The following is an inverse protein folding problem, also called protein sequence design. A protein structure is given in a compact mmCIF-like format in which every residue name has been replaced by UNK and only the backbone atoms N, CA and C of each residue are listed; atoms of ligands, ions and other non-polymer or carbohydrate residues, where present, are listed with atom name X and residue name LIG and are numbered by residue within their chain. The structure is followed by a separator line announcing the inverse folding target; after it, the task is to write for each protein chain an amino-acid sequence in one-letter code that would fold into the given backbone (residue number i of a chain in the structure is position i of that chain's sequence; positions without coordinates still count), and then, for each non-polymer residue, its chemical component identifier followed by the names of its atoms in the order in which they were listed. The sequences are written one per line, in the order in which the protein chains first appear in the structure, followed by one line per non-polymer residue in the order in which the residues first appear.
data_IF_882718653785
#
_entry.id   IF_882718653785
#
_cell.length_a   1.000
_cell.length_b   1.000
_cell.length_c   1.000
_cell.angle_alpha   90.00
_cell.angle_beta   90.00
_cell.angle_gamma   90.00
#
_symmetry.space_group_name_H-M   'P 1'
#
loop_
_entity.id
_entity.type
_entity.pdbx_description
1 polymer ?
#
# COMPACT_ATOMS: atom_id res chain seq x y z
N UNK A 1 24.82 -4.71 42.05
CA UNK A 1 23.86 -4.60 41.17
C UNK A 1 24.04 -3.00 40.74
N UNK A 2 24.59 -2.00 40.08
CA UNK A 2 24.93 -0.60 40.29
C UNK A 2 23.40 -0.25 39.83
N UNK A 3 22.12 0.85 40.22
CA UNK A 3 21.37 1.45 39.59
C UNK A 3 21.85 2.72 38.78
N UNK A 4 22.36 1.81 37.62
CA UNK A 4 22.28 2.85 36.48
C UNK A 4 20.95 3.91 36.42
N UNK A 5 21.18 5.28 36.73
CA UNK A 5 20.05 6.30 36.42
C UNK A 5 19.26 6.18 35.33
N UNK A 6 18.18 5.89 34.54
CA UNK A 6 17.36 5.92 33.60
C UNK A 6 17.94 7.10 32.64
N UNK A 7 18.24 6.70 31.52
CA UNK A 7 18.61 7.59 30.28
C UNK A 7 17.21 8.72 29.97
N UNK A 8 18.12 10.04 30.00
CA UNK A 8 17.28 11.12 30.39
C UNK A 8 16.87 11.68 29.41
N UNK A 9 17.97 11.83 27.93
CA UNK A 9 17.90 13.11 26.51
C UNK A 9 17.44 11.41 25.69
N UNK A 10 16.84 12.00 24.74
CA UNK A 10 16.42 10.94 23.44
C UNK A 10 17.78 10.77 22.74
N UNK A 11 19.11 11.44 23.25
CA UNK A 11 19.92 10.87 22.28
C UNK A 11 20.45 9.82 23.27
N UNK A 12 20.67 9.92 25.02
CA UNK A 12 21.12 8.48 25.41
C UNK A 12 20.25 7.37 25.17
N UNK A 13 18.82 7.51 24.80
CA UNK A 13 18.12 6.89 24.61
C UNK A 13 18.11 5.68 23.73
N UNK A 14 18.23 6.58 22.57
CA UNK A 14 18.81 6.16 20.61
C UNK A 14 20.60 5.20 20.72
N UNK A 15 20.89 6.24 21.94
CA UNK A 15 22.34 5.40 22.32
C UNK A 15 22.33 3.73 22.81
N UNK A 16 21.86 4.08 24.22
CA UNK A 16 21.14 2.78 24.76
C UNK A 16 20.26 1.50 23.76
N UNK A 17 19.63 2.20 23.20
CA UNK A 17 18.28 1.01 22.30
C UNK A 17 20.09 0.32 21.27
N UNK A 18 20.94 1.02 20.72
CA UNK A 18 21.69 0.96 19.85
C UNK A 18 22.56 -0.28 20.54
N UNK A 19 23.30 -0.02 22.09
CA UNK A 19 24.11 -0.66 23.06
C UNK A 19 23.12 -2.19 23.11
N UNK A 20 22.08 -2.06 23.31
CA UNK A 20 21.10 -3.23 23.81
C UNK A 20 20.93 -4.00 22.47
N UNK A 21 20.59 -3.77 21.20
CA UNK A 21 20.84 -4.42 20.14
C UNK A 21 22.37 -5.01 20.04
N UNK A 22 23.59 -4.72 19.98
CA UNK A 22 25.07 -4.92 19.98
C UNK A 22 24.77 -6.11 20.86
N UNK A 23 24.39 -6.15 22.23
CA UNK A 23 24.77 -6.51 23.05
C UNK A 23 23.65 -8.22 22.76
N UNK A 24 22.74 -8.13 22.09
CA UNK A 24 21.96 -9.45 21.89
C UNK A 24 22.75 -10.16 20.79
N UNK A 25 22.53 -11.33 21.83
CA UNK A 25 23.37 -12.96 20.50
C UNK A 25 22.75 -12.81 19.53
N UNK A 26 21.84 -13.19 19.19
CA UNK A 26 20.87 -13.49 18.07
C UNK A 26 20.67 -12.37 17.07
N UNK A 27 21.51 -10.95 16.90
CA UNK A 27 20.93 -10.23 16.46
C UNK A 27 22.74 -9.37 15.43
N UNK A 28 22.61 -8.50 14.91
CA UNK A 28 23.30 -8.27 13.80
C UNK A 28 23.25 -6.79 13.38
N UNK A 29 24.22 -5.77 14.26
CA UNK A 29 23.45 -4.53 13.93
C UNK A 29 24.43 -3.91 12.69
N UNK A 30 23.41 -3.73 12.00
CA UNK A 30 24.42 -3.33 9.99
C UNK A 30 24.66 -1.95 10.14
N UNK A 31 24.05 -1.14 10.58
CA UNK A 31 24.11 0.07 10.59
C UNK A 31 23.65 0.93 12.05
N UNK A 32 24.49 1.82 12.73
CA UNK A 32 24.02 2.24 13.84
C UNK A 32 24.78 3.48 14.11
N UNK A 33 24.25 4.53 13.99
CA UNK A 33 24.62 5.96 13.61
C UNK A 33 23.50 6.96 14.44
N UNK A 34 24.12 7.43 15.45
CA UNK A 34 23.73 8.48 16.50
C UNK A 34 24.38 9.58 16.16
N UNK A 35 23.53 10.77 15.58
CA UNK A 35 24.62 12.10 14.80
C UNK A 35 24.27 12.54 16.24
N UNK A 36 25.29 14.36 16.25
CA UNK A 36 25.55 14.74 17.23
C UNK A 36 24.52 16.16 16.72
N UNK A 37 24.15 16.88 17.69
CA UNK A 37 23.13 17.63 17.51
C UNK A 37 23.75 18.82 16.50
N UNK A 38 22.21 19.64 15.56
CA UNK A 38 22.86 20.21 14.48
C UNK A 38 23.31 21.69 15.34
N UNK A 39 23.79 22.49 14.39
CA UNK A 39 24.18 23.72 15.11
C UNK A 39 23.29 24.67 15.58
N UNK A 40 23.30 25.71 16.65
CA UNK A 40 21.98 26.59 17.11
C UNK A 40 21.92 27.45 15.68
N UNK A 41 22.67 27.49 14.75
CA UNK A 41 21.82 28.66 13.91
C UNK A 41 20.81 27.65 12.67
N UNK A 42 20.94 26.29 12.69
CA UNK A 42 19.78 25.44 12.22
C UNK A 42 18.93 25.74 13.19
N UNK A 43 18.98 25.32 14.63
CA UNK A 43 18.18 25.35 15.24
C UNK A 43 17.53 25.93 15.13
N UNK A 44 17.98 27.31 15.18
CA UNK A 44 17.23 28.81 15.06
C UNK A 44 16.33 28.99 13.83
N UNK A 45 17.37 28.53 12.94
CA UNK A 45 16.39 29.00 11.19
C UNK A 45 15.21 27.69 11.23
N UNK A 46 15.22 26.77 11.68
CA UNK A 46 14.17 25.75 11.70
C UNK A 46 13.16 26.19 12.76
N UNK A 47 12.93 27.07 13.77
CA UNK A 47 12.34 27.59 14.79
C UNK A 47 11.74 27.98 14.19
N UNK A 48 12.51 29.41 13.00
CA UNK A 48 11.60 30.23 12.41
C UNK A 48 10.91 30.19 11.35
N UNK A 49 11.03 28.77 10.87
CA UNK A 49 10.50 28.45 9.35
C UNK A 49 9.20 27.82 10.22
N UNK A 50 9.14 27.73 11.57
CA UNK A 50 7.98 27.24 12.06
C UNK A 50 7.38 25.46 12.31
N UNK A 51 8.81 25.51 12.58
CA UNK A 51 9.53 23.45 12.99
C UNK A 51 8.51 23.33 14.18
N UNK A 52 7.97 22.38 14.17
CA UNK A 52 6.96 21.71 15.64
C UNK A 52 7.86 22.09 17.20
N UNK A 53 7.63 22.17 18.18
CA UNK A 53 8.59 22.22 18.78
C UNK A 53 8.55 21.28 19.89
N UNK A 54 7.60 20.12 19.66
CA UNK A 54 8.20 18.78 20.14
C UNK A 54 9.00 18.20 19.16
N UNK A 55 9.19 18.57 17.61
CA UNK A 55 10.63 17.88 16.88
C UNK A 55 11.43 19.11 17.07
N UNK A 56 11.67 20.29 17.66
CA UNK A 56 13.14 20.62 18.34
C UNK A 56 12.93 20.31 19.21
N UNK A 57 12.73 19.65 20.45
CA UNK A 57 13.44 18.95 21.29
C UNK A 57 13.84 17.80 21.09
N UNK A 58 13.77 17.07 20.47
CA UNK A 58 14.69 15.68 19.64
C UNK A 58 16.06 16.58 18.74
N UNK A 59 15.50 17.48 18.30
CA UNK A 59 16.74 18.02 17.53
C UNK A 59 17.73 18.67 18.10
N UNK A 60 17.52 19.39 19.14
CA UNK A 60 18.08 19.72 20.22
C UNK A 60 19.25 18.69 20.54
N UNK A 61 19.12 17.59 20.61
CA UNK A 61 19.40 16.97 21.66
C UNK A 61 20.37 15.41 20.39
N UNK A 62 19.96 15.60 19.40
CA UNK A 62 20.40 14.41 18.48
C UNK A 62 19.61 15.13 17.00
N UNK A 63 21.02 15.41 16.12
CA UNK A 63 20.56 15.77 14.61
C UNK A 63 19.96 13.98 13.79
N UNK A 64 18.93 13.55 14.64
CA UNK A 64 19.02 12.29 13.92
C UNK A 64 19.27 10.71 14.28
N UNK A 65 19.15 9.99 13.32
CA UNK A 65 19.35 8.50 14.23
C UNK A 65 19.27 7.45 12.49
N UNK A 66 20.43 6.66 12.20
CA UNK A 66 20.36 5.53 11.65
C UNK A 66 20.65 4.46 11.99
N UNK A 67 19.55 3.56 12.36
CA UNK A 67 19.58 2.34 12.46
C UNK A 67 19.15 1.23 11.80
N UNK A 68 19.72 0.07 11.23
CA UNK A 68 19.73 -1.31 10.72
C UNK A 68 20.07 -2.31 11.45
N UNK A 69 19.12 -3.26 11.69
CA UNK A 69 19.82 -5.10 12.39
C UNK A 69 18.67 -5.74 11.71
N UNK A 70 19.26 -7.23 11.66
CA UNK A 70 18.68 -8.18 11.17
C UNK A 70 19.15 -9.32 12.40
N UNK A 71 18.58 -10.09 12.31
CA UNK A 71 19.08 -11.80 12.92
C UNK A 71 20.11 -12.31 12.17
N UNK A 72 20.76 -12.99 13.30
CA UNK A 72 22.17 -13.90 12.71
C UNK A 72 21.41 -14.91 11.41
N UNK A 73 20.43 -15.68 11.86
CA UNK A 73 20.06 -16.68 11.20
C UNK A 73 19.80 -15.94 10.03
N UNK A 74 19.85 -16.28 8.83
CA UNK A 74 19.30 -15.63 7.87
C UNK A 74 17.59 -15.72 7.26
N UNK A 75 17.09 -17.43 8.16
CA UNK A 75 16.01 -17.83 7.99
C UNK A 75 14.94 -16.79 8.82
N UNK A 76 15.20 -16.11 9.49
CA UNK A 76 14.58 -15.28 9.76
C UNK A 76 14.13 -13.94 9.75
N UNK A 77 15.23 -13.36 8.69
CA UNK A 77 15.33 -12.26 7.72
C UNK A 77 14.07 -12.74 6.82
N UNK A 78 13.86 -14.14 6.20
CA UNK A 78 12.55 -14.70 5.11
C UNK A 78 11.57 -14.40 6.15
N UNK A 79 11.34 -14.18 7.31
CA UNK A 79 10.31 -14.28 7.94
C UNK A 79 10.26 -13.05 8.74
N UNK A 80 10.53 -11.87 7.65
CA UNK A 80 10.52 -10.58 8.04
C UNK A 80 11.10 -10.17 9.11
N UNK A 81 12.15 -10.62 9.80
CA UNK A 81 12.51 -10.04 11.44
C UNK A 81 13.99 -9.62 11.36
N UNK A 82 13.68 -8.28 11.05
CA UNK A 82 14.52 -6.82 10.71
C UNK A 82 13.65 -5.83 11.05
N UNK A 83 15.03 -4.95 11.70
CA UNK A 83 14.29 -3.63 11.97
C UNK A 83 15.48 -2.46 11.33
N UNK A 84 14.26 -1.47 11.19
CA UNK A 84 15.50 -0.43 10.33
C UNK A 84 14.36 0.90 10.81
N UNK A 85 15.26 2.13 10.99
CA UNK A 85 15.19 3.37 11.15
C UNK A 85 15.48 4.37 10.54
N UNK A 86 15.07 5.53 9.95
CA UNK A 86 16.80 6.74 9.76
C UNK A 86 15.48 7.81 9.81
N UNK A 87 15.91 8.30 10.84
CA UNK A 87 15.67 9.79 12.07
C UNK A 87 16.38 10.74 11.10
N UNK A 88 16.00 11.38 9.57
CA UNK A 88 16.51 12.39 8.92
C UNK A 88 16.71 13.98 9.75
N UNK A 89 18.44 13.97 9.28
CA UNK A 89 19.30 14.96 9.85
C UNK A 89 18.45 16.73 9.26
N UNK A 90 18.42 17.52 10.44
CA UNK A 90 17.25 18.55 10.41
C UNK A 90 17.59 19.25 8.73
N UNK A 91 18.75 19.64 8.61
CA UNK A 91 19.01 19.99 7.62
C UNK A 91 18.71 19.49 6.06
N UNK A 92 18.39 18.11 5.93
CA UNK A 92 17.84 17.45 5.22
C UNK A 92 16.20 17.75 5.53
N UNK A 93 15.33 17.62 6.30
CA UNK A 93 14.03 17.72 6.77
C UNK A 93 13.56 19.22 6.24
N UNK A 94 14.48 20.25 6.31
CA UNK A 94 14.37 21.31 5.69
C UNK A 94 14.52 21.83 4.10
N UNK A 95 15.49 21.27 3.43
CA UNK A 95 16.18 21.16 2.26
C UNK A 95 14.94 20.40 1.51
N UNK A 96 14.01 19.38 1.98
CA UNK A 96 13.15 18.74 1.09
C UNK A 96 12.01 19.62 -0.15
N UNK A 97 12.12 19.60 -1.25
CA UNK A 97 11.65 20.10 -1.83
C UNK A 97 10.19 19.36 -2.44
N UNK A 98 9.32 18.87 -1.26
CA UNK A 98 8.27 17.64 -1.33
C UNK A 98 7.42 18.23 -0.39
N UNK A 99 6.19 17.97 -0.90
CA UNK A 99 5.33 18.41 -0.34
C UNK A 99 5.51 18.13 1.32
N UNK A 100 6.12 16.77 1.58
CA UNK A 100 5.80 16.52 3.13
C UNK A 100 7.64 16.34 2.97
N UNK A 101 8.25 17.06 4.10
CA UNK A 101 9.37 16.67 4.21
C UNK A 101 9.87 15.18 4.81
N UNK A 102 10.37 14.37 4.69
CA UNK A 102 10.49 12.94 5.19
C UNK A 102 11.07 13.43 6.98
N UNK A 103 10.39 12.81 7.86
CA UNK A 103 10.99 12.39 9.13
C UNK A 103 11.80 11.70 9.82
N UNK A 104 11.02 10.49 9.23
CA UNK A 104 11.78 9.19 9.38
C UNK A 104 11.37 8.73 8.11
N UNK A 105 12.30 7.41 7.59
CA UNK A 105 11.73 6.77 5.93
C UNK A 105 13.10 5.27 6.38
N UNK A 106 12.40 4.61 7.21
CA UNK A 106 12.93 3.33 7.60
C UNK A 106 13.96 2.85 6.08
N UNK A 107 13.28 2.83 4.83
CA UNK A 107 14.56 2.32 3.50
C UNK A 107 13.43 2.54 2.09
N UNK A 108 14.36 2.96 1.05
CA UNK A 108 13.91 3.08 -0.49
C UNK A 108 12.85 2.24 -0.67
N UNK A 109 12.23 1.10 -0.23
CA UNK A 109 11.46 0.30 -0.29
C UNK A 109 9.86 0.52 0.79
N UNK A 110 10.25 1.47 1.44
CA UNK A 110 8.96 1.72 2.57
C UNK A 110 7.94 2.40 1.62
N UNK A 111 6.81 1.80 1.58
CA UNK A 111 5.12 2.76 0.71
C UNK A 111 4.75 3.86 1.99
N UNK A 112 5.36 3.60 3.19
CA UNK A 112 5.05 5.24 4.31
C UNK A 112 5.97 5.78 4.48
N UNK A 113 6.04 6.84 5.11
CA UNK A 113 7.07 7.47 6.35
C UNK A 113 5.98 8.49 7.14
N UNK A 114 6.96 9.28 8.43
CA UNK A 114 6.60 9.82 8.82
C UNK A 114 7.44 11.42 8.14
N UNK A 115 5.92 12.14 7.72
CA UNK A 115 6.39 13.47 7.06
C UNK A 115 5.86 14.99 7.18
N UNK A 116 6.62 15.86 7.64
CA UNK A 116 6.22 17.04 8.03
C UNK A 116 5.70 18.13 6.75
N UNK A 117 4.84 18.41 6.68
CA UNK A 117 3.92 19.38 5.45
C UNK A 117 4.50 20.48 5.85
N UNK A 118 3.75 21.38 4.91
CA UNK A 118 4.77 22.92 5.08
C UNK A 118 3.89 23.38 5.89
N UNK A 119 2.55 23.00 6.86
CA UNK A 119 1.89 23.53 7.82
C UNK A 119 2.53 23.44 8.77
N UNK A 120 3.52 22.87 9.32
CA UNK A 120 4.65 22.22 10.44
C UNK A 120 3.36 20.74 11.12
N UNK A 121 2.23 20.45 10.35
CA UNK A 121 2.19 18.96 10.93
C UNK A 121 3.04 17.95 10.59
N UNK A 122 2.29 17.02 11.33
CA UNK A 122 3.25 15.64 11.24
C UNK A 122 2.51 14.43 10.78
N UNK A 123 2.77 14.14 9.40
CA UNK A 123 1.39 13.11 8.67
C UNK A 123 2.42 11.58 8.56
N UNK A 124 1.56 11.07 8.72
CA UNK A 124 1.76 9.83 7.98
C UNK A 124 1.34 9.91 6.26
N UNK A 125 2.38 9.97 5.30
CA UNK A 125 2.47 9.90 3.86
C UNK A 125 2.78 8.29 3.28
N UNK A 126 2.12 8.29 2.42
CA UNK A 126 1.93 7.23 1.59
C UNK A 126 3.38 7.68 0.35
N UNK A 127 3.97 7.03 -0.07
CA UNK A 127 5.13 8.02 -1.09
C UNK A 127 4.81 7.17 -2.35
N UNK A 128 4.07 6.67 -2.51
CA UNK A 128 3.55 6.12 -3.75
C UNK A 128 2.34 7.19 -4.37
N UNK A 129 1.37 7.49 -3.45
CA UNK A 129 0.32 8.69 -3.82
C UNK A 129 0.39 9.82 -3.23
N UNK A 130 1.55 10.44 -2.46
CA UNK A 130 2.19 11.52 -2.38
C UNK A 130 0.95 12.29 -1.43
N UNK A 131 -0.03 11.40 -0.60
CA UNK A 131 -1.11 11.54 0.39
C UNK A 131 -0.59 11.43 1.89
N UNK A 132 -0.67 12.49 2.36
CA UNK A 132 -0.05 12.64 3.77
C UNK A 132 -1.93 12.98 4.91
N UNK A 133 -1.50 12.08 6.19
CA UNK A 133 -2.81 12.44 6.99
C UNK A 133 -1.89 12.46 8.24
N UNK A 134 -2.90 13.20 9.11
CA UNK A 134 -2.39 13.47 10.30
C UNK A 134 -2.03 12.17 11.60
N UNK A 135 -0.88 12.25 11.84
CA UNK A 135 -0.55 11.49 12.84
C UNK A 135 -1.65 12.06 14.15
N UNK A 136 -2.03 10.55 14.06
CA UNK A 136 -3.33 11.03 15.53
C UNK A 136 -2.63 10.55 17.12
N UNK A 137 -1.48 10.56 16.89
CA UNK A 137 -0.50 10.36 18.22
C UNK A 137 0.71 11.57 18.42
N UNK A 138 1.46 12.17 19.33
CA UNK A 138 2.44 13.11 19.18
C UNK A 138 3.52 12.43 18.70
N UNK A 139 4.07 13.40 18.36
CA UNK A 139 5.93 12.76 18.12
C UNK A 139 6.50 12.27 18.76
N UNK A 140 6.29 12.75 20.20
CA UNK A 140 6.81 11.79 21.25
C UNK A 140 6.74 10.19 21.12
N UNK A 141 4.83 10.22 21.36
CA UNK A 141 4.40 8.81 21.57
C UNK A 141 4.89 8.13 20.62
N UNK A 142 5.41 8.79 19.24
CA UNK A 142 5.74 7.67 17.83
C UNK A 142 6.95 7.29 18.58
N UNK A 143 8.54 8.39 18.50
CA UNK A 143 9.32 7.96 19.05
C UNK A 143 9.34 6.99 20.37
N UNK A 144 8.27 7.19 21.30
CA UNK A 144 8.67 6.10 22.47
C UNK A 144 8.23 4.57 21.72
N UNK A 145 7.52 4.59 20.97
CA UNK A 145 7.00 3.45 20.37
C UNK A 145 8.32 2.49 19.24
N UNK A 146 8.60 3.74 18.94
CA UNK A 146 9.98 3.02 18.08
C UNK A 146 10.90 2.82 18.88
N UNK A 147 11.12 3.02 19.94
CA UNK A 147 12.72 2.79 21.18
C UNK A 147 11.62 1.33 21.46
N UNK A 148 10.57 1.40 21.87
CA UNK A 148 9.98 0.03 22.39
C UNK A 148 9.74 -1.19 21.75
N UNK A 149 9.72 -0.84 20.53
CA UNK A 149 9.83 -1.88 19.29
C UNK A 149 11.21 -2.06 18.40
N UNK A 150 12.11 -1.62 18.85
CA UNK A 150 13.24 -1.21 18.85
C UNK A 150 13.57 -1.20 17.22
N UNK A 151 12.78 0.02 16.84
CA UNK A 151 12.40 -0.06 15.25
C UNK A 151 12.19 -1.69 14.22
N UNK A 152 11.62 -2.34 14.95
CA UNK A 152 11.22 -3.61 14.50
C UNK A 152 10.23 -3.34 12.96
N UNK A 153 10.81 -3.80 11.78
CA UNK A 153 10.40 -3.10 10.89
C UNK A 153 8.28 -3.27 10.34
N UNK A 154 7.67 -4.01 11.26
CA UNK A 154 6.63 -3.81 11.47
C UNK A 154 5.73 -3.22 12.17
N UNK A 155 6.61 -2.04 12.92
CA UNK A 155 6.11 -1.65 14.04
C UNK A 155 5.47 0.23 13.93
N UNK A 156 5.51 0.58 12.54
CA UNK A 156 5.08 1.62 12.01
C UNK A 156 3.66 1.28 11.59
N UNK A 157 3.46 -0.07 11.46
CA UNK A 157 2.08 -0.39 10.76
C UNK A 157 1.23 -0.63 11.54
N UNK A 158 1.73 -0.14 13.45
CA UNK A 158 0.72 -0.30 14.29
C UNK A 158 -0.22 0.88 14.66
N UNK A 159 0.80 2.27 14.17
CA UNK A 159 0.38 3.57 13.69
C UNK A 159 -0.60 4.13 12.44
N UNK A 160 0.15 3.02 11.74
CA UNK A 160 -0.79 3.49 10.09
C UNK A 160 -2.06 3.01 10.31
N UNK A 161 -2.38 1.82 11.03
CA UNK A 161 -3.34 1.23 10.60
C UNK A 161 -4.68 1.40 11.74
N UNK A 162 -4.10 2.22 12.65
CA UNK A 162 -5.26 2.74 13.51
C UNK A 162 -6.80 3.37 13.02
N UNK A 163 -6.56 3.67 11.78
CA UNK A 163 -7.91 4.30 10.82
C UNK A 163 -7.80 3.43 9.86
N UNK A 164 -7.33 2.17 9.99
CA UNK A 164 -7.76 1.03 8.87
C UNK A 164 -8.02 -0.20 9.29
N UNK A 165 -7.58 -0.17 10.72
CA UNK A 165 -8.55 -1.64 11.36
C UNK A 165 -9.64 -1.99 11.67
N UNK A 166 -10.80 -1.02 10.67
CA UNK A 166 -11.90 -1.08 11.07
C UNK A 166 -11.90 -1.79 9.25
N UNK A 167 -10.74 -2.22 8.31
CA UNK A 167 -11.04 -2.46 7.30
C UNK A 167 -10.20 -4.04 6.46
N UNK A 168 -9.35 -4.55 7.53
CA UNK A 168 -7.76 -5.17 7.17
C UNK A 168 -7.74 -6.27 8.88
N UNK A 169 -9.06 -6.92 9.03
CA UNK A 169 -9.50 -7.55 10.14
C UNK A 169 -8.13 -8.48 10.95
N UNK A 170 -8.01 -8.97 10.06
CA UNK A 170 -6.91 -10.59 9.39
C UNK A 170 -5.62 -10.48 9.09
N UNK A 171 -4.79 -9.26 8.41
CA UNK A 171 -3.92 -9.51 7.85
C UNK A 171 -2.88 -8.40 9.05
N UNK A 172 -3.94 -7.87 9.40
CA UNK A 172 -3.13 -7.02 10.56
C UNK A 172 -2.71 -7.27 12.19
N UNK A 173 -4.06 -7.68 12.27
CA UNK A 173 -4.33 -8.91 13.45
C UNK A 173 -2.94 -10.02 13.29
N UNK A 174 -2.68 -10.41 12.21
CA UNK A 174 -1.60 -11.27 12.15
C UNK A 174 -0.43 -11.29 12.39
N UNK A 175 -0.04 -10.26 11.98
CA UNK A 175 0.93 -9.45 11.65
C UNK A 175 1.59 -8.92 12.97
N UNK A 176 0.53 -8.08 14.22
CA UNK A 176 0.27 -7.84 15.04
C UNK A 176 0.76 -8.72 16.25
N UNK A 177 0.15 -9.87 16.35
CA UNK A 177 0.60 -11.23 16.31
C UNK A 177 1.92 -11.46 16.52
N UNK A 178 2.27 -11.70 15.65
CA UNK A 178 3.31 -12.04 14.71
C UNK A 178 4.90 -10.96 15.15
N UNK A 179 4.71 -10.21 15.01
CA UNK A 179 5.59 -9.00 15.82
C UNK A 179 5.61 -9.34 17.71
N UNK A 180 4.08 -9.35 17.96
CA UNK A 180 4.89 -9.52 19.72
C UNK A 180 5.41 -11.03 19.68
N UNK A 181 4.88 -11.96 19.34
CA UNK A 181 5.78 -13.21 19.40
C UNK A 181 7.11 -13.08 19.05
N UNK A 182 7.69 -12.43 18.14
CA UNK A 182 8.67 -12.46 18.08
C UNK A 182 9.53 -11.26 18.72
N UNK A 183 9.00 -10.33 18.98
CA UNK A 183 9.30 -9.02 19.85
C UNK A 183 9.59 -9.97 20.98
N UNK A 184 8.09 -10.16 21.46
CA UNK A 184 8.26 -11.40 22.87
C UNK A 184 9.37 -12.32 23.40
N UNK A 185 10.25 -12.68 21.51
CA UNK A 185 10.67 -14.04 21.78
C UNK A 185 12.16 -13.35 22.13
N UNK A 186 12.22 -11.88 21.40
CA UNK A 186 13.99 -11.19 21.36
C UNK A 186 14.23 -11.02 22.71
N UNK A 187 13.24 -9.93 22.56
CA UNK A 187 13.09 -8.93 23.90
C UNK A 187 11.75 -9.50 25.01
N UNK A 188 12.38 -9.95 26.41
CA UNK A 188 11.13 -10.52 27.17
C UNK A 188 11.04 -9.53 27.92
N UNK A 189 11.26 -7.99 27.93
CA UNK A 189 10.85 -6.92 28.62
C UNK A 189 10.16 -5.72 27.96
N UNK A 190 9.98 -6.50 26.34
CA UNK A 190 8.98 -6.02 25.74
C UNK A 190 7.39 -5.91 26.06
N UNK A 191 7.15 -4.38 26.14
CA UNK A 191 5.36 -3.87 26.16
C UNK A 191 4.89 -4.03 25.10
N UNK A 192 4.21 -4.87 24.35
CA UNK A 192 3.33 -4.26 23.18
C UNK A 192 2.19 -3.28 23.66
N UNK A 193 1.85 -3.50 24.80
CA UNK A 193 0.63 -1.95 25.12
C UNK A 193 1.42 -0.41 25.27
N UNK A 194 2.85 -0.42 24.76
CA UNK A 194 3.46 0.73 24.45
C UNK A 194 3.97 1.37 23.22
N UNK A 195 3.52 -0.31 22.24
CA UNK A 195 3.63 0.27 20.85
C UNK A 195 1.94 0.49 19.97
N UNK A 196 1.69 2.28 20.06
CA UNK A 196 0.34 2.43 19.54
C UNK A 196 -0.66 2.04 20.41
N UNK A 197 -1.74 2.87 20.20
CA UNK A 197 -2.62 2.81 20.57
C UNK A 197 -3.92 1.66 20.32
N UNK A 198 -3.11 0.55 20.64
CA UNK A 198 -4.21 -0.52 20.03
C UNK A 198 -5.32 -0.87 20.67
N UNK A 199 -5.46 -0.32 22.08
CA UNK A 199 -6.91 -0.96 23.06
C UNK A 199 -7.55 0.45 23.12
N UNK A 200 -7.49 1.37 22.38
CA UNK A 200 -8.36 2.75 22.23
C UNK A 200 -9.39 2.91 20.89
N UNK A 201 -9.25 2.14 20.37
CA UNK A 201 -10.59 2.06 19.15
C UNK A 201 -11.80 1.66 19.75
N UNK A 202 -12.65 2.15 20.17
CA UNK A 202 -14.29 1.59 20.08
C UNK A 202 -14.41 0.62 19.67
N UNK A 203 -14.74 -0.54 19.47
CA UNK A 203 -15.47 -1.54 18.57
C UNK A 203 -16.17 -0.53 18.05
N UNK A 204 -15.76 0.30 16.62
CA UNK A 204 -17.29 0.47 15.85
C UNK A 204 -17.99 -0.53 15.48
N UNK A 205 -19.01 -0.04 15.66
CA UNK A 205 -20.12 -1.26 15.16
C UNK A 205 -20.00 -1.59 13.50
N UNK A 206 -19.53 -2.96 13.09
CA UNK A 206 -19.21 -3.10 12.29
C UNK A 206 -20.65 -3.63 11.30
N UNK A 207 -21.33 -3.48 11.88
CA UNK A 207 -23.12 -3.41 10.97
C UNK A 207 -22.70 -2.85 9.83
N UNK A 208 -22.09 -1.57 9.37
CA UNK A 208 -22.39 -1.21 8.21
C UNK A 208 -21.63 -1.48 6.98
N UNK A 209 -20.84 -2.67 7.12
CA UNK A 209 -20.03 -3.68 6.10
C UNK A 209 -20.89 -4.25 5.33
N UNK A 210 -22.12 -4.52 5.89
CA UNK A 210 -23.21 -5.02 5.28
C UNK A 210 -23.63 -3.74 3.69
N UNK A 211 -22.57 -2.89 3.40
CA UNK A 211 -22.98 -1.96 2.36
C UNK A 211 -21.92 -1.85 1.30
N UNK A 212 -20.51 -3.03 1.69
CA UNK A 212 -19.47 -3.11 0.73
C UNK A 212 -19.64 -3.43 -1.02
N UNK A 213 -19.38 -2.46 -1.73
CA UNK A 213 -19.73 -2.72 -3.12
C UNK A 213 -18.85 -4.09 -4.07
N UNK A 214 -19.86 -4.84 -4.60
CA UNK A 214 -19.17 -5.78 -4.85
C UNK A 214 -19.77 -5.59 -6.35
N UNK A 215 -18.33 -5.63 -7.36
CA UNK A 215 -18.43 -5.21 -8.72
C UNK A 215 -18.36 -7.04 -9.69
N UNK A 216 -20.25 -7.16 -10.06
CA UNK A 216 -20.30 -8.42 -10.07
C UNK A 216 -20.35 -7.95 -12.01
N UNK A 217 -20.13 -8.81 -12.58
CA UNK A 217 -19.50 -8.99 -14.26
C UNK A 217 -19.93 -10.22 -14.69
N UNK A 218 -19.90 -10.27 -15.76
CA UNK A 218 -20.03 -11.73 -17.01
C UNK A 218 -18.77 -11.06 -17.98
N UNK A 219 -17.87 -12.42 -18.34
CA UNK A 219 -17.20 -12.34 -19.40
C UNK A 219 -17.34 -11.32 -20.44
N UNK A 220 -18.65 -11.47 -21.04
CA UNK A 220 -19.24 -10.40 -21.79
C UNK A 220 -19.44 -9.30 -21.92
N UNK A 221 -18.86 -8.68 -20.79
CA UNK A 221 -19.03 -7.19 -20.34
C UNK A 221 -17.56 -6.85 -19.93
N UNK A 222 -16.28 -7.55 -19.88
CA UNK A 222 -15.21 -7.35 -20.21
C UNK A 222 -14.79 -6.54 -21.31
N UNK A 223 -13.55 -5.63 -20.66
CA UNK A 223 -13.12 -4.44 -22.16
C UNK A 223 -12.70 -6.04 -23.33
N UNK A 224 -12.96 -5.20 -25.04
CA UNK A 224 -12.93 -5.94 -25.89
C UNK A 224 -11.61 -6.56 -25.54
N UNK A 225 -10.63 -5.85 -25.61
CA UNK A 225 -8.89 -5.94 -25.26
C UNK A 225 -8.68 -7.06 -24.33
N UNK A 226 -9.29 -7.45 -23.43
CA UNK A 226 -8.93 -8.40 -22.75
C UNK A 226 -9.50 -9.50 -23.16
N UNK A 227 -11.00 -9.77 -24.21
CA UNK A 227 -11.64 -10.44 -24.45
C UNK A 227 -11.15 -11.04 -25.67
N UNK A 228 -9.58 -10.16 -26.74
CA UNK A 228 -8.94 -10.51 -27.52
C UNK A 228 -7.70 -11.73 -26.97
N UNK A 229 -7.46 -11.37 -26.02
CA UNK A 229 -6.08 -11.69 -25.33
C UNK A 229 -7.18 -13.42 -24.79
N UNK A 230 -7.90 -13.35 -24.36
CA UNK A 230 -8.64 -14.50 -23.53
C UNK A 230 -10.13 -14.80 -24.35
N UNK A 231 -9.60 -15.63 -26.03
CA UNK A 231 -11.02 -15.95 -26.60
C UNK A 231 -11.91 -16.90 -26.56
N UNK A 232 -13.10 -16.29 -25.87
CA UNK A 232 -13.79 -17.06 -25.55
C UNK A 232 -14.95 -17.50 -26.59
N UNK A 233 -15.39 -18.32 -26.87
CA UNK A 233 -16.33 -19.07 -27.53
C UNK A 233 -17.44 -18.97 -26.79
N UNK A 234 -18.50 -18.57 -27.46
CA UNK A 234 -19.75 -19.05 -27.18
C UNK A 234 -20.61 -20.08 -27.13
N UNK A 235 -19.89 -20.67 -27.39
CA UNK A 235 -19.88 -22.60 -26.90
C UNK A 235 -19.09 -23.00 -25.38
N UNK A 236 -18.27 -21.91 -24.48
CA UNK A 236 -17.28 -22.25 -23.81
C UNK A 236 -18.03 -22.22 -22.84
N UNK A 237 -18.18 -23.49 -21.64
CA UNK A 237 -18.52 -23.32 -20.13
C UNK A 237 -18.84 -21.96 -19.20
N UNK A 238 -17.63 -20.97 -19.87
CA UNK A 238 -17.61 -19.92 -19.23
C UNK A 238 -18.40 -18.33 -20.16
N UNK A 239 -18.99 -18.84 -20.86
CA UNK A 239 -19.46 -17.55 -21.46
C UNK A 239 -20.79 -17.18 -20.81
N UNK A 240 -21.59 -18.16 -19.62
CA UNK A 240 -22.49 -17.64 -18.66
C UNK A 240 -21.85 -17.12 -17.41
N UNK A 241 -20.68 -17.35 -16.89
CA UNK A 241 -20.46 -17.37 -15.55
C UNK A 241 -20.33 -16.10 -15.26
N UNK A 242 -20.95 -16.01 -13.66
CA UNK A 242 -20.37 -14.83 -13.40
C UNK A 242 -19.11 -14.31 -12.50
N UNK A 243 -18.43 -13.18 -12.45
CA UNK A 243 -17.43 -12.95 -11.41
C UNK A 243 -17.67 -12.12 -10.73
N UNK A 244 -16.75 -11.61 -9.69
CA UNK A 244 -16.68 -10.48 -8.74
C UNK A 244 -15.58 -10.18 -8.27
N UNK A 245 -15.34 -9.29 -7.79
CA UNK A 245 -14.71 -8.23 -7.04
C UNK A 245 -15.47 -7.63 -6.37
N UNK A 246 -14.18 -8.26 -5.21
CA UNK A 246 -14.93 -7.99 -3.42
C UNK A 246 -14.23 -7.86 -2.59
N UNK A 247 -13.96 -6.86 -1.23
CA UNK A 247 -12.46 -6.64 -0.62
C UNK A 247 -12.58 -7.40 0.39
N UNK A 248 -13.46 -8.41 0.85
CA UNK A 248 -13.43 -9.47 1.92
C UNK A 248 -13.05 -11.15 1.65
N UNK A 249 -12.78 -11.67 1.99
CA UNK A 249 -12.02 -13.33 1.96
C UNK A 249 -13.68 -13.47 2.46
N UNK A 250 -14.25 -13.30 3.95
CA UNK A 250 -15.71 -13.44 4.37
C UNK A 250 -16.84 -13.64 3.07
N UNK A 251 -17.05 -13.28 2.65
CA UNK A 251 -17.87 -13.45 1.33
C UNK A 251 -17.79 -14.27 1.11
N UNK A 252 -16.37 -15.51 0.69
CA UNK A 252 -16.35 -16.43 -0.22
C UNK A 252 -17.01 -17.81 0.82
N UNK A 253 -16.68 -17.67 1.56
CA UNK A 253 -17.30 -19.10 2.37
C UNK A 253 -18.51 -18.57 2.64
N UNK A 254 -19.29 -17.76 2.69
CA UNK A 254 -20.87 -18.03 2.41
C UNK A 254 -21.77 -18.12 1.10
N UNK A 255 -20.69 -17.30 0.27
CA UNK A 255 -20.85 -17.61 -0.88
C UNK A 255 -21.00 -18.86 -1.30
N UNK A 256 -19.99 -19.38 -1.16
CA UNK A 256 -19.49 -21.60 -1.52
C UNK A 256 -20.35 -22.41 -0.96
N UNK A 257 -20.51 -22.00 0.67
CA UNK A 257 -22.33 -22.63 1.43
C UNK A 257 -23.12 -22.73 0.73
N UNK A 258 -23.53 -21.21 0.08
CA UNK A 258 -25.24 -20.60 -0.35
C UNK A 258 -25.17 -21.35 -2.16
N UNK A 259 -24.14 -21.23 -2.37
CA UNK A 259 -23.84 -21.60 -3.93
C UNK A 259 -22.38 -22.16 -4.33
N UNK A 260 -22.40 -23.34 -4.06
CA UNK A 260 -21.35 -24.69 -4.30
C UNK A 260 -21.14 -24.64 -5.82
N UNK A 261 -19.69 -24.26 -5.81
CA UNK A 261 -19.02 -24.09 -7.38
C UNK A 261 -18.79 -25.48 -8.01
N UNK A 262 -19.51 -25.30 -9.50
CA UNK A 262 -19.25 -26.36 -10.26
C UNK A 262 -17.88 -26.68 -10.32
N UNK A 263 -17.42 -27.64 -10.92
CA UNK A 263 -16.11 -27.84 -11.28
C UNK A 263 -16.22 -28.19 -12.96
N UNK A 264 -15.12 -27.36 -13.50
CA UNK A 264 -14.88 -27.14 -14.98
C UNK A 264 -13.77 -27.55 -15.19
N UNK A 265 -13.73 -27.84 -16.75
CA UNK A 265 -12.28 -27.78 -17.66
C UNK A 265 -11.82 -26.84 -17.96
N UNK A 266 -12.06 -25.34 -17.60
CA UNK A 266 -11.67 -24.56 -17.78
C UNK A 266 -11.16 -23.36 -16.91
N UNK A 267 -11.27 -23.77 -15.46
CA UNK A 267 -11.19 -23.58 -14.33
C UNK A 267 -9.64 -22.18 -14.40
N UNK A 268 -8.75 -22.68 -15.05
CA UNK A 268 -7.65 -22.07 -15.35
C UNK A 268 -7.48 -20.80 -16.16
N UNK A 269 -8.38 -20.76 -17.34
CA UNK A 269 -8.83 -19.50 -18.11
C UNK A 269 -9.74 -18.07 -17.58
N UNK A 270 -10.70 -19.01 -16.70
CA UNK A 270 -11.17 -18.45 -15.53
C UNK A 270 -10.50 -17.04 -14.25
N UNK A 271 -9.95 -17.92 -13.92
CA UNK A 271 -9.28 -17.47 -13.20
C UNK A 271 -8.15 -16.10 -13.71
N UNK A 272 -7.88 -16.66 -14.81
CA UNK A 272 -6.39 -15.77 -15.17
C UNK A 272 -7.40 -14.20 -15.92
N UNK A 273 -8.58 -14.92 -16.58
CA UNK A 273 -9.60 -13.72 -16.65
C UNK A 273 -9.97 -12.64 -15.66
N UNK A 274 -10.91 -13.34 -14.63
CA UNK A 274 -11.13 -12.81 -13.26
C UNK A 274 -9.48 -11.92 -12.88
N UNK A 275 -8.57 -12.69 -12.91
CA UNK A 275 -7.17 -11.91 -11.99
C UNK A 275 -7.04 -10.21 -12.97
N UNK A 276 -7.00 -10.90 -14.35
CA UNK A 276 -6.64 -9.79 -14.77
C UNK A 276 -7.12 -8.56 -14.71
N UNK A 277 -8.63 -9.11 -14.51
CA UNK A 277 -9.96 -7.63 -14.30
C UNK A 277 -9.30 -6.88 -13.35
N UNK A 278 -9.14 -7.85 -11.77
CA UNK A 278 -8.90 -7.49 -10.74
C UNK A 278 -7.63 -6.72 -10.75
N UNK A 279 -6.34 -6.89 -11.80
CA UNK A 279 -5.69 -5.96 -11.29
C UNK A 279 -5.73 -5.13 -12.25
N UNK A 280 -6.98 -5.11 -13.38
CA UNK A 280 -6.73 -3.56 -13.72
C UNK A 280 -8.08 -2.59 -13.09
N UNK A 281 -8.77 -2.95 -12.66
CA UNK A 281 -9.24 -2.50 -11.30
C UNK A 281 -8.38 -1.75 -10.30
N UNK A 282 -7.23 -2.84 -9.85
CA UNK A 282 -6.67 -2.21 -8.52
C UNK A 282 -5.44 -0.79 -9.18
N UNK A 283 -5.33 -1.04 -10.82
CA UNK A 283 -4.37 -0.14 -11.50
C UNK A 283 -5.01 1.30 -11.28
N UNK A 284 -6.31 0.94 -12.00
CA UNK A 284 -7.61 2.09 -11.59
C UNK A 284 -7.85 3.05 -10.34
N UNK A 285 -7.59 2.79 -9.43
CA UNK A 285 -8.45 2.52 -8.09
C UNK A 285 -9.41 3.82 -8.03
N UNK A 286 -8.43 5.17 -8.13
CA UNK A 286 -9.75 6.28 -8.31
C UNK A 286 -10.69 6.53 -9.00
N UNK A 287 -10.79 5.43 -9.85
CA UNK A 287 -11.84 5.33 -11.08
C UNK A 287 -13.30 4.86 -10.37
N UNK A 288 -12.72 3.92 -9.76
CA UNK A 288 -14.14 3.23 -8.76
C UNK A 288 -14.34 3.86 -7.42
N UNK A 289 -13.36 4.97 -6.59
CA UNK A 289 -13.79 5.95 -6.44
C UNK A 289 -14.62 6.96 -6.77
N UNK A 290 -14.35 7.36 -8.08
CA UNK A 290 -15.00 8.39 -8.65
C UNK A 290 -16.79 7.66 -9.49
N UNK A 291 -16.67 6.70 -9.19
CA UNK A 291 -17.76 5.85 -10.16
C UNK A 291 -19.01 5.77 -9.09
N UNK A 292 -18.09 5.46 -7.67
CA UNK A 292 -19.11 5.12 -6.60
C UNK A 292 -18.69 5.91 -5.21
N UNK A 293 -19.75 7.49 -5.64
CA UNK A 293 -19.24 8.12 -5.02
C UNK A 293 -20.25 7.79 -2.79
N UNK A 294 -21.11 7.51 -2.93
CA UNK A 294 -21.69 6.87 -1.88
C UNK A 294 -20.71 6.04 -0.81
N UNK A 295 -19.48 5.41 -1.75
CA UNK A 295 -18.56 4.71 -1.05
C UNK A 295 -17.10 5.37 -1.01
N UNK A 296 -17.54 6.52 -1.25
CA UNK A 296 -16.06 8.13 -0.80
C UNK A 296 -15.99 8.09 -0.01
N UNK A 297 -17.28 7.78 1.10
CA UNK A 297 -16.92 8.18 2.86
C UNK A 297 -15.67 7.00 3.65
N UNK A 298 -15.25 6.23 2.54
CA UNK A 298 -14.13 4.75 3.26
C UNK A 298 -13.57 4.03 2.77
N UNK A 299 -13.67 4.26 1.14
CA UNK A 299 -12.84 3.43 0.33
C UNK A 299 -11.73 3.72 0.43
N UNK A 300 -10.38 3.65 1.15
CA UNK A 300 -9.17 3.94 0.81
C UNK A 300 -8.75 2.63 0.40
N UNK A 301 -8.59 2.02 -1.23
CA UNK A 301 -7.83 1.00 -2.06
C UNK A 301 -6.23 1.32 -1.45
N UNK A 302 -6.06 1.03 -0.61
CA UNK A 302 -4.97 0.68 -0.45
C UNK A 302 -4.36 -0.57 -1.05
N UNK A 303 -3.44 -0.76 -1.46
CA UNK A 303 -3.00 -2.05 -2.44
C UNK A 303 -3.60 -3.46 -1.65
N UNK A 304 -4.66 -3.79 -2.15
CA UNK A 304 -6.05 -4.37 -1.74
C UNK A 304 -5.88 -5.99 -2.45
N UNK A 305 -5.36 -6.92 -1.25
CA UNK A 305 -5.70 -8.36 -1.73
C UNK A 305 -7.18 -8.41 -2.15
N UNK A 306 -7.37 -7.63 -3.87
CA UNK A 306 -8.89 -8.18 -4.15
C UNK A 306 -9.03 -9.56 -4.41
N UNK A 307 -9.69 -10.25 -3.50
CA UNK A 307 -10.11 -11.46 -3.86
C UNK A 307 -11.20 -11.84 -4.79
N UNK A 308 -10.75 -11.94 -6.15
CA UNK A 308 -11.23 -12.22 -7.28
C UNK A 308 -12.08 -13.31 -7.15
N UNK A 309 -13.06 -13.53 -7.26
CA UNK A 309 -13.85 -15.10 -7.35
C UNK A 309 -14.59 -15.17 -8.60
N UNK A 310 -14.50 -16.33 -9.49
CA UNK A 310 -15.92 -16.53 -10.28
C UNK A 310 -17.05 -18.21 -9.85
N UNK A 311 -17.55 -17.70 -10.76
CA UNK A 311 -18.39 -18.96 -10.21
C UNK A 311 -19.35 -19.63 -11.66
N UNK A 312 -18.78 -20.61 -11.55
CA UNK A 312 -18.84 -21.75 -12.95
C UNK A 312 -20.07 -22.51 -12.77
N UNK A 313 -20.85 -22.28 -11.75
CA UNK A 313 -22.05 -23.34 -11.38
C UNK A 313 -23.14 -22.69 -10.48
N UNK A 314 -23.78 -21.48 -11.49
CA UNK A 314 -25.18 -21.09 -10.79
C UNK A 314 -26.20 -20.57 -11.42
N UNK A 315 -26.95 -20.26 -11.10
CA UNK A 315 -27.89 -19.27 -11.90
C UNK A 315 -27.68 -17.98 -12.02
N UNK A 316 -27.00 -17.29 -12.51
CA UNK A 316 -26.26 -15.80 -12.27
C UNK A 316 -26.88 -14.65 -11.80
N UNK A 317 -28.86 -14.77 -12.34
CA UNK A 317 -29.53 -14.01 -11.72
C UNK A 317 -29.74 -14.18 -10.07
N UNK A 318 -29.59 -15.49 -10.01
CA UNK A 318 -29.88 -16.23 -8.57
C UNK A 318 -28.62 -15.65 -7.39
N UNK A 319 -27.38 -15.32 -8.41
CA UNK A 319 -26.25 -14.91 -7.34
C UNK A 319 -26.34 -13.43 -7.19
N UNK A 320 -26.66 -12.90 -8.00
CA UNK A 320 -27.10 -11.50 -8.11
C UNK A 320 -27.81 -11.21 -6.98
N UNK A 321 -29.02 -11.57 -7.05
CA UNK A 321 -30.48 -11.49 -5.98
C UNK A 321 -29.58 -12.00 -4.84
N UNK A 322 -28.65 -12.92 -4.74
CA UNK A 322 -27.85 -13.40 -3.26
C UNK A 322 -27.34 -11.90 -2.87
N UNK A 323 -26.70 -11.27 -3.70
CA UNK A 323 -25.88 -9.92 -3.16
C UNK A 323 -26.70 -9.07 -2.82
N UNK A 324 -27.33 -9.15 -3.15
CA UNK A 324 -28.16 -8.19 -2.88
C UNK A 324 -28.98 -7.84 -1.85
N UNK A 325 -29.67 -9.26 -1.59
CA UNK A 325 -29.83 -9.69 -0.36
C UNK A 325 -29.02 -9.70 0.89
N UNK A 326 -27.92 -9.93 0.57
CA UNK A 326 -26.37 -9.81 1.81
C UNK A 326 -26.15 -7.94 1.91
N UNK A 327 -26.75 -7.35 0.82
CA UNK A 327 -26.87 -5.62 1.34
C UNK A 327 -25.44 -5.17 0.35
N UNK A 328 -25.16 -6.04 -0.41
CA UNK A 328 -24.23 -5.87 -1.55
C UNK A 328 -25.08 -5.03 -2.62
N UNK A 329 -24.21 -4.04 -3.38
CA UNK A 329 -24.42 -2.97 -4.39
C UNK A 329 -23.70 -3.93 -5.94
N UNK A 330 -24.24 -4.36 -6.66
CA UNK A 330 -23.63 -5.06 -7.57
C UNK A 330 -23.33 -3.86 -9.00
N UNK A 331 -22.23 -3.03 -8.80
CA UNK A 331 -21.54 -2.38 -10.40
C UNK A 331 -21.41 -3.25 -11.30
N UNK A 332 -22.19 -2.58 -12.03
CA UNK A 332 -22.29 -2.79 -13.93
C UNK A 332 -20.75 -2.89 -14.28
N UNK A 333 -19.67 -3.82 -14.76
CA UNK A 333 -18.47 -3.78 -14.80
C UNK A 333 -18.55 -2.69 -16.29
N UNK A 334 -19.46 -2.46 -17.54
CA UNK A 334 -19.64 -1.89 -18.31
C UNK A 334 -19.18 -0.30 -18.11
N UNK A 335 -19.73 0.41 -16.81
CA UNK A 335 -19.47 1.30 -16.20
C UNK A 335 -18.23 1.49 -16.21
N UNK A 336 -17.54 0.53 -15.30
CA UNK A 336 -16.17 0.85 -14.87
C UNK A 336 -15.03 0.51 -16.56
N UNK A 337 -15.35 -0.51 -17.14
CA UNK A 337 -14.51 -0.66 -18.15
C UNK A 337 -14.86 -0.09 -19.76
N UNK A 338 -15.71 0.88 -19.78
CA UNK A 338 -15.93 2.10 -20.45
C UNK A 338 -14.98 3.16 -20.49
N UNK A 339 -14.22 3.10 -19.59
CA UNK A 339 -13.13 4.12 -18.50
C UNK A 339 -11.94 3.60 -18.53
N UNK A 340 -11.61 2.20 -18.92
CA UNK A 340 -10.09 1.70 -18.48
C UNK A 340 -10.21 1.54 -20.11
N UNK A 341 -8.39 2.20 -20.68
CA UNK A 341 -7.71 1.81 -21.59
C UNK A 341 -6.81 0.47 -21.07
N UNK A 342 -6.58 -0.19 -21.82
CA UNK A 342 -5.75 -1.13 -22.25
C UNK A 342 -4.64 -1.24 -22.90
N UNK A 343 -3.38 -1.24 -22.38
CA UNK A 343 -2.01 -0.77 -23.05
C UNK A 343 -1.37 -1.85 -23.15
N UNK A 344 -0.94 -2.62 -23.79
CA UNK A 344 -0.12 -3.82 -24.93
C UNK A 344 1.35 -3.07 -24.66
N UNK A 345 2.28 -3.01 -23.80
CA UNK A 345 3.24 -2.56 -23.95
C UNK A 345 4.51 -3.95 -24.59
N UNK A 346 5.42 -3.13 -25.66
CA UNK A 346 6.21 -4.16 -25.83
C UNK A 346 7.72 -3.99 -25.86
N UNK A 347 8.90 -4.65 -25.21
CA UNK A 347 9.78 -4.16 -25.59
C UNK A 347 10.42 -4.30 -26.81
N UNK A 348 11.81 -3.89 -27.04
CA UNK A 348 12.44 -3.47 -28.17
C UNK A 348 12.83 -4.69 -28.79
N UNK A 349 12.67 -6.26 -28.41
CA UNK A 349 12.55 -7.44 -28.80
C UNK A 349 11.00 -7.84 -29.70
N UNK A 350 9.98 -6.53 -29.32
CA UNK A 350 8.94 -7.35 -28.67
C UNK A 350 8.19 -8.39 -28.45
N UNK A 351 8.76 -8.30 -27.39
CA UNK A 351 8.58 -9.55 -26.09
C UNK A 351 7.60 -8.30 -25.30
N UNK A 352 6.66 -9.43 -24.33
CA UNK A 352 5.67 -8.27 -23.89
C UNK A 352 6.58 -8.07 -22.61
N UNK A 353 6.73 -6.72 -22.49
CA UNK A 353 7.16 -6.04 -21.00
C UNK A 353 6.62 -6.55 -19.48
N UNK A 354 7.44 -6.75 -18.54
CA UNK A 354 7.92 -7.10 -17.71
C UNK A 354 7.08 -5.68 -16.43
N UNK A 355 7.65 -5.07 -16.52
CA UNK A 355 7.58 -3.90 -15.64
C UNK A 355 7.47 -2.31 -16.42
N UNK A 356 6.74 -1.42 -16.51
CA UNK A 356 6.63 0.05 -16.90
C UNK A 356 6.35 0.70 -15.71
N UNK A 357 7.48 1.81 -15.92
CA UNK A 357 7.04 3.33 -15.16
C UNK A 357 5.99 3.80 -16.32
N UNK A 358 5.20 4.60 -15.91
CA UNK A 358 4.33 5.55 -16.53
C UNK A 358 4.79 7.33 -15.79
N UNK A 359 5.25 7.88 -16.85
CA UNK A 359 5.57 9.62 -16.71
C UNK A 359 4.68 10.71 -17.30
N UNK A 360 3.64 11.65 -16.40
CA UNK A 360 3.04 12.31 -17.52
C UNK A 360 3.76 13.58 -18.04
N UNK A 361 3.51 13.88 -19.03
CA UNK A 361 3.91 15.25 -19.54
C UNK A 361 3.07 16.31 -19.54
N UNK A 362 2.11 16.18 -19.25
CA UNK A 362 1.10 17.36 -19.49
C UNK A 362 0.71 17.91 -17.61
N UNK A 363 0.47 17.10 -16.96
CA UNK A 363 -0.12 17.71 -15.47
C UNK A 363 0.66 16.83 -15.01
N UNK A 364 1.21 17.91 -13.84
CA UNK A 364 2.67 16.93 -12.63
C UNK A 364 3.79 16.32 -13.42
N UNK A 365 4.66 17.26 -14.02
CA UNK A 365 5.40 16.18 -14.80
C UNK A 365 6.56 15.52 -13.65
N UNK A 366 6.51 15.63 -12.78
CA UNK A 366 7.24 14.51 -12.04
C UNK A 366 6.06 13.44 -11.50
N UNK A 367 4.74 12.97 -11.63
CA UNK A 367 4.09 12.10 -11.46
C UNK A 367 4.35 10.92 -12.59
N UNK A 368 5.61 10.01 -11.89
CA UNK A 368 5.98 9.15 -11.99
C UNK A 368 5.11 7.37 -11.53
N UNK A 369 4.87 6.44 -12.10
CA UNK A 369 4.12 6.00 -11.42
C UNK A 369 4.98 4.52 -12.24
N UNK A 370 5.15 3.21 -11.04
CA UNK A 370 5.47 1.38 -11.87
C UNK A 370 3.78 1.08 -11.84
N UNK A 371 3.45 1.02 -13.01
CA UNK A 371 2.10 -0.11 -13.54
C UNK A 371 2.53 -1.39 -12.97
N UNK A 372 1.77 -2.06 -12.74
CA UNK A 372 1.46 -3.27 -12.94
C UNK A 372 1.26 -4.11 -13.56
N UNK A 373 1.23 -5.40 -14.35
CA UNK A 373 0.44 -5.39 -15.30
C UNK A 373 -0.49 -6.60 -15.01
N UNK A 374 -1.78 -6.23 -15.72
CA UNK A 374 -2.95 -7.22 -15.42
C UNK A 374 -2.64 -8.14 -16.03
N UNK A 375 -2.32 -8.71 -17.30
CA UNK A 375 -1.64 -9.78 -17.62
C UNK A 375 0.12 -9.94 -18.75
N UNK A 376 0.61 -10.70 -18.83
CA UNK A 376 1.94 -10.29 -19.60
C UNK A 376 1.58 -9.15 -20.56
N UNK A 377 2.80 -7.89 -20.05
CA UNK A 377 2.23 -6.84 -21.44
C UNK A 377 1.59 -5.99 -21.20
N UNK A 378 0.33 -6.38 -20.85
CA UNK A 378 -1.10 -5.54 -20.66
C UNK A 378 -0.80 -5.00 -19.44
N UNK A 379 -1.41 -3.48 -19.38
CA UNK A 379 -2.01 -2.50 -18.59
C UNK A 379 -2.80 -1.89 -18.62
N UNK A 380 -3.47 -1.49 -17.63
CA UNK A 380 -4.70 -0.86 -17.37
C UNK A 380 -4.38 0.85 -16.90
N UNK A 381 -4.90 1.34 -17.36
CA UNK A 381 -4.93 3.11 -17.46
C UNK A 381 -6.67 3.95 -17.34
N UNK A 382 -6.45 4.62 -16.46
CA UNK A 382 -7.82 5.96 -16.69
C UNK A 382 -7.71 6.52 -17.80
N UNK A 383 -8.99 6.26 -19.38
CA UNK A 383 -8.93 6.82 -20.32
C UNK A 383 -9.36 8.13 -20.57
N UNK A 384 -9.91 8.50 -19.40
CA UNK A 384 -10.43 10.00 -18.83
C UNK A 384 -9.53 10.83 -18.14
N UNK A 385 -8.56 10.45 -17.65
CA UNK A 385 -7.35 10.99 -17.13
C UNK A 385 -7.02 12.15 -17.69
N UNK A 386 -7.14 13.30 -16.81
CA UNK A 386 -5.98 14.67 -17.44
C UNK A 386 -5.03 14.54 -17.91
N UNK A 387 -4.36 13.63 -16.97
CA UNK A 387 -3.12 13.82 -16.68
C UNK A 387 -2.13 12.85 -17.78
N UNK A 388 -3.20 11.89 -18.09
CA UNK A 388 -2.71 11.34 -19.44
C UNK A 388 -3.00 11.85 -20.59
N UNK A 389 -3.25 13.01 -21.07
CA UNK A 389 -2.97 13.77 -22.32
C UNK A 389 -2.03 13.36 -23.02
N UNK A 390 -0.72 13.58 -22.49
CA UNK A 390 0.34 13.33 -23.27
C UNK A 390 1.39 12.66 -21.85
N UNK A 391 1.95 11.63 -21.88
CA UNK A 391 2.89 10.60 -21.24
C UNK A 391 3.75 9.55 -21.97
N UNK A 392 4.96 9.92 -20.94
CA UNK A 392 6.12 8.45 -21.40
C UNK A 392 5.72 7.12 -20.79
N UNK A 393 5.82 6.03 -21.31
CA UNK A 393 5.52 4.27 -20.53
C UNK A 393 7.33 4.06 -20.92
N UNK A 394 7.97 4.05 -19.75
CA UNK A 394 9.83 3.69 -19.75
C UNK A 394 9.83 2.39 -19.29
N UNK A 395 10.63 1.40 -19.76
CA UNK A 395 11.32 0.54 -19.28
C UNK A 395 12.70 0.52 -18.99
N UNK A 396 13.27 -0.66 -18.54
CA UNK A 396 14.58 -0.33 -18.57
C UNK A 396 15.41 -0.31 -20.00
N UNK A 397 15.00 -0.68 -20.90
CA UNK A 397 15.51 -0.79 -22.69
C UNK A 397 15.24 0.73 -23.25
N UNK A 398 14.19 1.79 -22.69
CA UNK A 398 14.13 2.13 -23.55
C UNK A 398 12.50 2.97 -23.20
N UNK A 399 11.87 3.84 -23.53
CA UNK A 399 10.89 4.83 -23.52
C UNK A 399 10.20 5.02 -24.73
N UNK A 400 8.76 5.23 -24.77
CA UNK A 400 7.61 5.50 -25.90
C UNK A 400 6.82 6.61 -25.37
N UNK A 401 6.77 7.62 -26.16
CA UNK A 401 5.66 8.64 -26.03
C UNK A 401 4.15 7.86 -26.47
N UNK A 402 3.08 8.31 -25.59
CA UNK A 402 1.88 8.21 -25.63
C UNK A 402 1.16 9.47 -25.65
N UNK A 403 0.18 9.64 -26.68
CA UNK A 403 -0.83 10.62 -26.55
C UNK A 403 -2.41 10.09 -25.86
N UNK A 404 -3.13 10.65 -25.16
CA UNK A 404 -4.60 10.48 -24.88
C UNK A 404 -5.18 10.14 -26.34
N UNK A 405 -5.03 10.46 -27.37
CA UNK A 405 -5.81 10.39 -28.82
C UNK A 405 -5.92 8.96 -28.53
N UNK A 406 -4.68 8.17 -28.86
CA UNK A 406 -4.44 6.71 -28.75
C UNK A 406 -5.04 5.84 -27.71
N UNK A 407 -5.58 6.24 -27.00
CA UNK A 407 -5.98 5.88 -25.64
C UNK A 407 -7.36 5.62 -25.97
N UNK A 408 -8.08 4.21 -26.42
CA UNK A 408 -9.46 4.13 -26.39
C UNK A 408 -9.88 3.19 -25.32
N UNK A 409 -10.82 3.44 -24.47
CA UNK A 409 -11.69 3.02 -23.31
C UNK A 409 -12.33 1.80 -23.94
N UNK A 410 -12.02 0.21 -23.07
CA UNK A 410 -12.79 -1.16 -23.73
C UNK A 410 -11.42 -1.31 -24.96
N UNK A 411 -10.53 -0.87 -25.91
CA UNK A 411 -9.74 -1.01 -26.46
C UNK A 411 -8.09 -1.51 -26.19
N UNK A 412 -7.38 -2.69 -26.78
CA UNK A 412 -6.04 -2.83 -26.54
C UNK A 412 -5.23 -1.64 -27.42
N UNK A 413 -4.67 -1.24 -27.26
CA UNK A 413 -3.56 -0.27 -28.02
C UNK A 413 -1.94 -0.80 -27.67
N UNK A 414 -1.22 -0.70 -29.00
CA UNK A 414 0.09 -1.55 -28.61
C UNK A 414 1.04 -0.44 -28.53
N UNK A 415 1.91 -0.78 -27.56
CA UNK A 415 3.14 0.64 -27.50
C UNK A 415 4.39 -0.32 -27.89
N UNK A 416 5.14 -0.36 -28.90
CA UNK A 416 6.11 -0.77 -29.11
C UNK A 416 7.58 0.37 -28.38
N UNK A 417 8.15 -0.23 -27.57
CA UNK A 417 9.07 0.92 -26.77
C UNK A 417 10.63 0.51 -28.10
N UNK A 418 11.27 1.58 -28.25
CA UNK A 418 12.26 1.91 -29.09
C UNK A 418 13.46 1.09 -29.62
#
# INVERSE_FOLDING_TARGET
MSTEAAPTTWRERFEALVAELRAHPDLIVVTAEVLAPPSDELLAQAAADGLPAELLEVYRETDGLSLEWEHRDPAWRDFGVYGAVRLRPLEEVLEADDAWSPLDWPDEVGEFYAGLSEDGTIDWVDDATAHGRPMTDSWREYLEALLEARAYSGWQEAFLYQTVEAYRDHTVKRDRERMRAVMEHLFPDYRPERVGRAHLIPRADLSPLLGTPIILYRLTECPEGLLERFPLRSDSPLWGCLFWVAHEPKVLDGLQQAHPERSLPDESLGLEIARAVGLALQGTWWLAARLCPEVAGGWRMYGVDVTVGYHAGGDPEALTSWFEEEGARPLPLEELTSRIALVSVLNRDGAPAEEIALRSLTVNAHLRRKLRPCTPGVFALDADDEALARFELSTPEGTAEVERGELRAGHLVTVQIP
#
